data_IF_249024177813
#
_entry.id   IF_249024177813
#
_cell.length_a   1.000
_cell.length_b   1.000
_cell.length_c   1.000
_cell.angle_alpha   90.00
_cell.angle_beta   90.00
_cell.angle_gamma   90.00
#
_symmetry.space_group_name_H-M   'P 1'
#
loop_
_entity.id
_entity.type
_entity.pdbx_description
1 polymer ?
#
# COMPACT_ATOMS: atom_id res chain seq x y z
N UNK A 1 -4.72 16.91 7.37
CA UNK A 1 -4.38 15.77 6.75
C UNK A 1 -2.86 16.22 6.40
N UNK A 2 -1.99 15.21 6.57
CA UNK A 2 -0.34 15.40 6.55
C UNK A 2 -0.55 15.37 4.84
N UNK A 3 0.34 16.27 4.37
CA UNK A 3 1.06 15.98 2.88
C UNK A 3 1.59 14.72 2.72
N UNK A 4 1.12 14.40 1.48
CA UNK A 4 1.96 12.85 0.99
C UNK A 4 2.36 12.99 0.05
N UNK A 5 3.35 12.44 -0.60
CA UNK A 5 3.83 12.38 -2.10
C UNK A 5 3.20 11.41 -2.71
N UNK A 6 4.08 11.51 -3.92
CA UNK A 6 3.11 10.34 -5.34
C UNK A 6 2.54 9.42 -4.87
N UNK A 7 1.61 8.60 -5.37
CA UNK A 7 0.45 7.73 -4.97
C UNK A 7 1.39 6.51 -6.26
N UNK A 8 1.01 5.46 -6.17
CA UNK A 8 1.89 4.18 -6.19
C UNK A 8 1.39 4.16 -8.34
N UNK A 9 0.12 4.78 -8.72
CA UNK A 9 -0.48 5.18 -10.05
C UNK A 9 0.23 5.99 -10.32
N UNK A 10 0.91 7.29 -9.66
CA UNK A 10 2.36 8.42 -10.42
C UNK A 10 3.20 7.79 -10.43
N UNK A 11 3.65 6.82 -10.11
CA UNK A 11 4.94 5.95 -10.02
C UNK A 11 5.05 4.77 -10.92
N UNK A 12 4.01 3.95 -10.91
CA UNK A 12 3.62 3.01 -11.92
C UNK A 12 3.75 3.79 -13.19
N UNK A 13 3.20 5.01 -13.54
CA UNK A 13 3.34 5.70 -14.93
C UNK A 13 4.36 6.28 -15.32
N UNK A 14 5.18 6.82 -14.41
CA UNK A 14 6.33 7.06 -14.43
C UNK A 14 7.55 6.01 -14.74
N UNK A 15 7.37 4.78 -13.94
CA UNK A 15 8.37 3.60 -14.63
C UNK A 15 7.77 3.03 -15.80
N UNK A 16 7.02 3.59 -16.77
CA UNK A 16 6.36 3.40 -18.13
C UNK A 16 5.56 2.23 -17.85
N UNK A 17 4.80 2.11 -16.77
CA UNK A 17 3.95 1.41 -16.37
C UNK A 17 4.36 -0.28 -16.14
N UNK A 18 5.84 -0.21 -15.69
CA UNK A 18 6.43 -1.60 -14.98
C UNK A 18 7.11 -1.34 -13.79
N UNK A 19 6.58 -1.82 -13.05
CA UNK A 19 7.76 -2.10 -11.57
C UNK A 19 8.43 -3.64 -11.67
N UNK A 20 9.71 -3.45 -11.25
CA UNK A 20 10.39 -4.80 -10.96
C UNK A 20 9.99 -5.71 -9.98
N UNK A 21 9.84 -6.67 -10.00
CA UNK A 21 9.78 -7.99 -8.75
C UNK A 21 10.35 -7.55 -7.62
N UNK A 22 11.39 -6.99 -7.58
CA UNK A 22 11.88 -6.85 -6.12
C UNK A 22 11.13 -5.33 -6.02
N UNK A 23 11.10 -4.23 -6.85
CA UNK A 23 9.88 -3.27 -6.06
C UNK A 23 8.31 -3.61 -5.67
N UNK A 24 7.60 -4.47 -6.68
CA UNK A 24 6.27 -5.20 -6.11
C UNK A 24 6.79 -6.36 -4.74
N UNK A 25 7.37 -6.52 -4.41
CA UNK A 25 7.89 -7.55 -3.53
C UNK A 25 7.48 -6.53 -1.81
N UNK A 26 8.20 -5.26 -2.41
CA UNK A 26 8.57 -4.64 -1.59
C UNK A 26 7.42 -3.57 -0.73
N UNK A 27 6.63 -3.03 -2.52
CA UNK A 27 5.29 -2.95 -1.74
C UNK A 27 4.30 -3.43 -1.35
N UNK A 28 4.28 -5.12 -1.50
CA UNK A 28 3.25 -5.81 -0.94
C UNK A 28 3.30 -6.34 0.13
N UNK A 29 4.79 -5.80 0.76
CA UNK A 29 4.81 -6.21 1.87
C UNK A 29 4.30 -5.23 2.64
N UNK A 30 4.83 -3.95 2.71
CA UNK A 30 3.88 -2.31 3.19
C UNK A 30 2.25 -2.20 3.05
N UNK A 31 2.11 -2.81 2.16
CA UNK A 31 0.67 -3.04 1.46
C UNK A 31 -0.69 -3.67 2.39
N UNK A 32 0.24 -4.95 2.80
CA UNK A 32 -0.52 -5.94 3.43
C UNK A 32 -0.50 -5.31 4.76
N UNK A 33 0.84 -4.89 5.29
CA UNK A 33 0.87 -4.45 6.50
C UNK A 33 -0.18 -3.17 6.92
N UNK A 34 -0.26 -2.48 5.89
CA UNK A 34 -1.62 -1.78 6.11
C UNK A 34 -2.89 -1.86 5.70
N UNK A 35 -3.41 -3.01 5.32
CA UNK A 35 -4.62 -3.12 5.36
C UNK A 35 -4.42 -3.99 6.37
N UNK A 36 -3.50 -5.08 7.05
CA UNK A 36 -3.58 -5.54 8.95
C UNK A 36 -4.02 -5.11 9.78
N UNK A 37 -3.56 -3.01 9.56
CA UNK A 37 -3.79 -2.37 10.66
C UNK A 37 -5.04 -1.97 10.50
N UNK A 38 -5.39 -1.56 9.29
CA UNK A 38 -6.84 -1.34 9.07
C UNK A 38 -7.68 -2.58 9.97
N UNK A 39 -7.49 -3.73 9.43
CA UNK A 39 -8.48 -4.70 9.87
C UNK A 39 -8.01 -5.11 11.70
N UNK A 40 -6.88 -4.77 12.00
CA UNK A 40 -6.86 -4.55 13.81
C UNK A 40 -8.09 -3.62 14.24
N UNK A 41 -8.26 -2.72 14.12
CA UNK A 41 -8.82 -1.57 14.19
C UNK A 41 -10.99 -1.96 13.71
N UNK A 42 -11.00 -3.34 13.41
CA UNK A 42 -12.39 -3.72 12.66
C UNK A 42 -13.03 -2.65 11.85
N UNK A 43 -11.98 -1.74 10.70
CA UNK A 43 -12.71 -1.56 9.61
C UNK A 43 -12.21 -2.86 8.93
N UNK A 44 -12.78 -2.80 7.30
CA UNK A 44 -12.14 -2.50 5.76
C UNK A 44 -12.17 -1.19 5.55
N UNK A 45 -11.30 -1.77 4.35
CA UNK A 45 -11.22 -0.20 3.30
C UNK A 45 -12.29 0.31 1.95
N UNK A 46 -12.28 -1.03 1.55
CA UNK A 46 -13.16 -1.47 0.34
C UNK A 46 -12.91 -0.97 -1.04
N UNK A 47 -12.11 -0.15 -0.59
CA UNK A 47 -11.53 0.68 -2.09
C UNK A 47 -10.14 0.72 -1.92
N UNK A 48 -9.45 -0.97 -2.35
CA UNK A 48 -7.93 -0.90 -2.30
C UNK A 48 -7.91 -0.36 -3.67
N UNK A 49 -6.57 0.34 -4.55
CA UNK A 49 -6.05 0.41 -5.33
C UNK A 49 -4.65 1.55 -5.63
N UNK A 50 -4.35 1.19 -6.22
CA UNK A 50 -2.55 1.90 -6.54
C UNK A 50 -2.92 3.78 -6.20
N UNK A 51 -3.87 4.63 -6.35
CA UNK A 51 -4.10 5.80 -6.25
C UNK A 51 -4.50 5.82 -4.37
N UNK A 52 -4.97 4.67 -4.02
CA UNK A 52 -4.74 5.34 -2.45
C UNK A 52 -4.16 4.77 -1.15
N UNK A 53 -2.53 4.78 -2.48
CA UNK A 53 -1.36 4.07 -1.62
C UNK A 53 -0.16 5.23 -2.25
N UNK A 54 0.43 6.28 -0.88
CA UNK A 54 0.77 7.13 -1.17
C UNK A 54 2.24 6.96 -0.26
N UNK A 55 3.48 7.49 -0.87
CA UNK A 55 4.56 7.19 -0.32
C UNK A 55 4.85 8.35 0.32
N UNK A 56 5.68 8.38 1.89
CA UNK A 56 5.65 9.83 2.19
C UNK A 56 6.65 10.47 1.83
N UNK A 57 6.57 11.83 2.13
CA UNK A 57 7.10 13.17 1.60
C UNK A 57 8.34 13.49 3.06
N UNK A 58 10.12 13.41 2.32
CA UNK A 58 11.40 14.00 3.10
C UNK A 58 12.14 12.65 3.17
N UNK A 59 13.90 13.07 3.66
CA UNK A 59 15.19 12.86 3.14
C UNK A 59 15.10 11.58 3.11
N UNK A 60 14.42 10.53 2.31
CA UNK A 60 14.74 9.14 2.44
C UNK A 60 14.17 8.72 0.68
N UNK A 61 14.63 9.85 -0.09
CA UNK A 61 14.09 9.34 -1.61
C UNK A 61 15.51 9.38 -2.65
N UNK A 62 16.09 8.63 -1.59
CA UNK A 62 17.60 8.14 -2.93
C UNK A 62 17.73 6.34 -3.15
N UNK A 63 17.61 5.94 -4.37
CA UNK A 63 17.65 5.01 -4.87
C UNK A 63 16.60 3.68 -4.72
N UNK A 64 15.62 4.49 -5.52
CA UNK A 64 14.61 3.24 -5.57
C UNK A 64 14.44 3.97 -7.58
N UNK A 65 14.82 4.50 -8.17
CA UNK A 65 14.84 4.63 -9.48
C UNK A 65 16.14 4.91 -10.45
N UNK A 66 17.28 4.24 -10.23
CA UNK A 66 18.24 4.55 -11.14
C UNK A 66 18.14 3.64 -12.34
N UNK A 67 17.48 4.22 -13.62
CA UNK A 67 17.25 3.45 -14.98
C UNK A 67 19.24 2.72 -15.33
N UNK A 68 19.12 2.25 -16.29
CA UNK A 68 20.46 2.06 -16.43
C UNK A 68 21.45 2.87 -17.35
N UNK A 69 22.25 4.06 -17.29
CA UNK A 69 23.02 4.45 -18.33
C UNK A 69 24.34 4.89 -17.51
N UNK A 70 24.54 5.01 -17.38
CA UNK A 70 26.45 4.49 -16.38
C UNK A 70 26.83 5.85 -16.44
N UNK A 71 27.67 5.66 -14.89
CA UNK A 71 29.22 6.53 -15.38
C UNK A 71 29.88 6.29 -14.16
N UNK A 72 30.99 5.25 -13.98
CA UNK A 72 32.20 5.37 -13.67
C UNK A 72 33.14 5.99 -12.03
N UNK A 73 33.58 5.45 -10.97
CA UNK A 73 34.06 4.99 -10.06
C UNK A 73 34.57 6.38 -8.71
N UNK A 74 34.39 5.67 -7.25
CA UNK A 74 35.56 5.57 -6.54
C UNK A 74 34.63 5.33 -5.23
N UNK A 75 35.15 4.84 -3.95
CA UNK A 75 36.57 4.06 -3.67
C UNK A 75 36.10 3.61 -2.05
N UNK A 76 36.82 2.74 -1.66
CA UNK A 76 36.16 1.91 -0.53
C UNK A 76 36.60 2.80 0.98
N UNK A 77 35.61 2.24 1.87
CA UNK A 77 36.46 2.19 3.46
C UNK A 77 35.40 1.58 3.87
N UNK A 78 35.77 -0.22 4.70
CA UNK A 78 35.62 -0.57 5.49
C UNK A 78 35.75 -0.16 6.85
N UNK A 79 34.49 -0.72 7.80
CA UNK A 79 34.28 -0.26 9.80
C UNK A 79 33.33 -1.02 10.04
N UNK A 80 33.09 -2.68 10.35
CA UNK A 80 32.81 -3.09 11.43
C UNK A 80 31.42 -2.63 11.96
N UNK A 81 30.47 -3.61 11.81
CA UNK A 81 29.98 -4.15 12.77
C UNK A 81 28.64 -3.26 13.54
N UNK A 82 27.73 -3.12 13.01
CA UNK A 82 26.20 -3.59 14.17
C UNK A 82 25.16 -2.71 12.80
N UNK A 83 24.51 -3.51 13.00
CA UNK A 83 23.10 -4.32 12.16
C UNK A 83 22.14 -2.83 12.55
N UNK A 84 22.00 -1.88 11.53
CA UNK A 84 21.15 -0.69 12.03
C UNK A 84 19.52 -0.86 11.12
N UNK A 85 18.61 -1.48 11.40
CA UNK A 85 17.55 -1.16 11.21
C UNK A 85 17.05 -0.72 9.72
N UNK A 86 16.20 -1.90 9.20
CA UNK A 86 15.43 -1.70 8.12
C UNK A 86 14.36 -0.51 8.07
N UNK A 87 14.22 0.52 8.63
CA UNK A 87 13.63 1.56 8.75
C UNK A 87 13.85 2.75 8.32
N UNK A 88 14.40 2.98 7.21
CA UNK A 88 14.76 3.86 6.77
C UNK A 88 14.80 4.33 4.96
N UNK A 89 14.05 3.29 4.62
CA UNK A 89 13.46 3.50 3.12
C UNK A 89 11.89 3.71 2.78
N UNK A 90 11.47 4.89 2.51
CA UNK A 90 10.62 5.15 1.76
C UNK A 90 8.77 4.68 2.06
N UNK A 91 8.30 5.17 3.40
CA UNK A 91 7.15 4.62 3.99
C UNK A 91 5.96 4.84 2.98
N UNK A 92 5.06 3.73 3.06
CA UNK A 92 4.22 3.61 2.41
C UNK A 92 2.64 3.94 3.06
N UNK A 93 2.28 4.92 2.89
CA UNK A 93 0.62 5.25 3.34
C UNK A 93 -0.58 4.86 2.64
N UNK A 94 -1.51 4.59 3.41
CA UNK A 94 -2.74 4.21 2.76
C UNK A 94 -4.08 5.50 2.66
N UNK A 95 -4.66 5.80 2.16
CA UNK A 95 -5.36 6.71 1.99
C UNK A 95 -7.32 6.83 1.86
N UNK A 96 -7.99 7.40 1.65
CA UNK A 96 -9.23 7.48 1.46
C UNK A 96 -10.25 6.82 2.05
N UNK A 97 -10.25 6.46 3.63
CA UNK A 97 -11.38 5.89 3.79
C UNK A 97 -12.94 6.24 3.98
N UNK A 98 -13.00 7.05 2.64
CA UNK A 98 -14.63 7.32 2.43
C UNK A 98 -15.60 6.31 2.41
N UNK A 99 -15.37 5.35 1.46
CA UNK A 99 -15.81 4.10 1.32
C UNK A 99 -15.42 3.01 2.93
N UNK A 100 -14.98 3.20 3.74
CA UNK A 100 -14.37 2.61 4.77
C UNK A 100 -15.46 1.66 5.50
N UNK A 101 -15.36 0.59 6.02
CA UNK A 101 -16.50 0.07 7.06
C UNK A 101 -16.61 -0.47 7.75
N UNK A 102 -17.18 -0.66 9.27
CA UNK A 102 -16.90 -1.61 9.86
C UNK A 102 -17.27 -3.11 10.11
N UNK A 103 -16.42 -3.79 10.04
CA UNK A 103 -16.82 -5.48 9.88
C UNK A 103 -16.91 -6.47 10.84
N UNK A 104 -16.78 -5.52 12.54
CA UNK A 104 -17.13 -6.02 13.28
C UNK A 104 -17.24 -5.43 14.88
N UNK A 105 -18.27 -5.74 15.79
CA UNK A 105 -18.29 -4.88 16.57
C UNK A 105 -17.19 -4.53 17.68
N UNK A 106 -16.93 -3.54 18.34
CA UNK A 106 -15.46 -3.48 18.83
C UNK A 106 -15.35 -4.07 19.94
N UNK A 107 -16.07 -4.51 21.00
CA UNK A 107 -16.77 -5.26 22.07
C UNK A 107 -16.54 -6.64 22.42
N UNK A 108 -17.33 -6.61 21.15
CA UNK A 108 -17.87 -8.59 21.14
C UNK A 108 -16.41 -9.20 20.33
N UNK A 109 -16.50 -8.38 19.21
CA UNK A 109 -15.83 -8.79 18.15
C UNK A 109 -16.43 -9.31 17.28
N UNK A 110 -17.82 -9.57 17.77
CA UNK A 110 -18.93 -10.28 16.83
C UNK A 110 -18.46 -9.83 14.88
N UNK A 111 -19.11 -10.50 14.03
CA UNK A 111 -18.60 -10.00 12.94
C UNK A 111 -19.55 -9.73 11.91
N UNK A 112 -20.33 -9.13 11.37
CA UNK A 112 -20.84 -8.72 10.63
C UNK A 112 -21.62 -9.83 9.90
N UNK A 113 -22.87 -10.07 9.97
CA UNK A 113 -23.31 -10.83 9.36
C UNK A 113 -23.90 -11.12 8.07
N UNK A 114 -23.30 -12.37 6.99
CA UNK A 114 -23.45 -12.25 5.47
C UNK A 114 -24.32 -11.46 4.72
N UNK A 115 -24.35 -11.18 3.83
CA UNK A 115 -25.12 -10.50 3.22
C UNK A 115 -25.11 -10.48 1.28
N UNK A 116 -26.01 -10.50 0.78
CA UNK A 116 -25.98 -10.43 -0.69
C UNK A 116 -26.98 -8.99 -1.33
N UNK A 117 -27.04 -9.04 -2.71
CA UNK A 117 -27.68 -7.70 -3.60
C UNK A 117 -27.22 -6.62 -3.03
N UNK A 118 -25.75 -6.44 -2.65
CA UNK A 118 -25.56 -4.94 -2.82
C UNK A 118 -24.92 -4.87 -3.76
N UNK A 119 -24.92 -2.79 -4.00
CA UNK A 119 -24.30 -2.62 -5.48
C UNK A 119 -22.84 -2.63 -5.14
N UNK A 120 -22.44 -3.14 -6.26
CA UNK A 120 -20.75 -2.79 -6.84
C UNK A 120 -20.75 -1.51 -6.31
N UNK A 121 -19.64 -1.71 -4.57
CA UNK A 121 -18.92 -0.06 -4.41
C UNK A 121 -17.59 -0.44 -4.25
N UNK A 122 -17.02 0.90 -4.88
CA UNK A 122 -15.32 0.97 -4.81
C UNK A 122 -15.51 0.66 -6.41
N UNK A 123 -13.73 0.45 -6.68
CA UNK A 123 -13.30 0.86 -7.91
C UNK A 123 -13.63 -0.28 -8.68
N UNK A 124 -14.04 -0.88 -10.02
CA UNK A 124 -14.18 -1.98 -10.64
C UNK A 124 -13.37 -2.74 -11.08
N UNK A 125 -12.31 -1.80 -11.39
CA UNK A 125 -10.95 -3.07 -11.90
C UNK A 125 -10.38 -3.72 -10.71
N UNK A 126 -10.67 -3.26 -9.49
CA UNK A 126 -9.47 -4.22 -8.46
C UNK A 126 -10.44 -4.50 -7.17
N UNK A 127 -12.07 -4.19 -7.65
CA UNK A 127 -13.16 -4.89 -6.90
C UNK A 127 -12.66 -6.66 -7.21
N UNK A 128 -13.28 -7.43 -5.72
CA UNK A 128 -13.28 -8.96 -5.79
C UNK A 128 -14.01 -9.25 -6.58
N UNK A 129 -13.99 -10.71 -6.96
CA UNK A 129 -15.15 -10.99 -7.30
C UNK A 129 -16.05 -11.36 -6.73
N UNK A 130 -16.60 -11.49 -5.21
CA UNK A 130 -17.34 -11.30 -3.81
C UNK A 130 -18.09 -10.01 -4.05
N UNK A 131 -17.67 -8.91 -4.79
CA UNK A 131 -17.96 -7.49 -4.58
C UNK A 131 -18.90 -7.29 -5.98
N UNK A 132 -18.41 -8.37 -6.90
CA UNK A 132 -19.24 -8.28 -8.51
C UNK A 132 -19.95 -9.08 -8.37
N UNK A 133 -20.10 -10.05 -7.29
CA UNK A 133 -21.16 -11.10 -7.06
C UNK A 133 -22.58 -10.16 -6.01
N UNK A 134 -21.95 -9.04 -5.76
CA UNK A 134 -23.25 -7.92 -4.75
C UNK A 134 -23.59 -8.78 -3.74
N UNK A 135 -21.87 -9.53 -2.99
CA UNK A 135 -21.62 -10.00 -1.46
C UNK A 135 -21.11 -8.81 -0.99
N UNK A 136 -22.21 -8.81 0.14
CA UNK A 136 -21.12 -7.31 1.23
C UNK A 136 -19.56 -8.01 1.76
N UNK A 137 -18.59 -6.81 1.48
CA UNK A 137 -17.36 -6.81 1.73
C UNK A 137 -17.31 -7.00 3.31
N UNK A 138 -16.31 -8.35 3.78
CA UNK A 138 -15.92 -7.81 5.11
C UNK A 138 -14.68 -8.46 5.43
#
# INVERSE_FOLDING_TARGET
>A
MDLLGPSLEDLFNFCSRRFTMKTVLMLADQMISRIEYVHTKNFIHRDIKPDNFLMGIGRHCNKCLESPVGKRKRSMTVSTSQDPSFSGLNQLFLIDFGLAKKYRDNRTRQHIPYREDKNLTGTARYASINAHLGIEQF
#
